data_IF_921333073060
#
_entry.id   IF_921333073060
#
_cell.length_a   1.000
_cell.length_b   1.000
_cell.length_c   1.000
_cell.angle_alpha   90.00
_cell.angle_beta   90.00
_cell.angle_gamma   90.00
#
_symmetry.space_group_name_H-M   'P 1'
#
loop_
_entity.id
_entity.type
_entity.pdbx_description
1 polymer ?
#
# COMPACT_ATOMS: atom_id res chain seq x y z
N UNK A 1 -13.72 12.29 4.14
CA UNK A 1 -12.94 12.66 3.43
C UNK A 1 -13.15 13.52 2.38
N UNK A 2 -13.50 12.94 1.37
CA UNK A 2 -14.23 14.29 0.01
C UNK A 2 -14.70 15.98 0.65
N UNK A 3 -16.20 15.51 0.88
CA UNK A 3 -16.67 16.54 1.75
C UNK A 3 -15.72 17.65 2.60
N UNK A 4 -14.86 16.86 3.48
CA UNK A 4 -14.13 17.44 4.18
C UNK A 4 -13.31 18.40 3.74
N UNK A 5 -12.50 17.81 2.86
CA UNK A 5 -11.64 18.58 1.68
C UNK A 5 -11.66 20.23 1.61
N UNK A 6 -12.85 19.31 0.68
CA UNK A 6 -13.33 20.45 0.01
C UNK A 6 -14.58 21.78 0.96
N UNK A 7 -14.26 21.33 2.55
CA UNK A 7 -14.83 22.41 3.31
C UNK A 7 -13.79 23.36 3.75
N UNK A 8 -12.74 22.71 3.77
CA UNK A 8 -11.10 23.67 4.08
C UNK A 8 -10.88 24.27 3.36
N UNK A 9 -10.63 25.77 3.66
CA UNK A 9 -9.51 26.61 2.30
C UNK A 9 -8.61 26.00 1.74
N UNK A 10 -8.86 26.12 0.31
CA UNK A 10 -7.20 25.79 -0.53
C UNK A 10 -8.64 24.87 -2.16
N UNK A 11 -7.76 24.32 -2.73
CA UNK A 11 -8.39 23.91 -4.32
C UNK A 11 -8.85 22.78 -3.63
N UNK A 12 -10.40 22.84 -4.55
CA UNK A 12 -11.07 22.38 -4.47
C UNK A 12 -10.71 20.90 -4.80
N UNK A 13 -11.24 19.39 -4.25
CA UNK A 13 -10.51 18.09 -4.87
C UNK A 13 -11.83 17.70 -5.83
N UNK A 14 -11.40 17.18 -6.71
CA UNK A 14 -12.32 16.22 -7.57
C UNK A 14 -12.76 14.84 -7.25
N UNK A 15 -13.26 14.31 -7.70
CA UNK A 15 -13.72 13.00 -7.07
C UNK A 15 -12.65 12.06 -8.11
N UNK A 16 -12.41 12.03 -9.29
CA UNK A 16 -11.02 11.40 -9.54
C UNK A 16 -9.66 11.60 -9.07
N UNK A 17 -9.51 13.23 -8.87
CA UNK A 17 -8.19 12.83 -8.02
C UNK A 17 -8.31 12.37 -6.88
N UNK A 18 -9.44 12.17 -6.09
CA UNK A 18 -9.31 11.60 -4.85
C UNK A 18 -9.27 10.08 -4.76
N UNK A 19 -9.96 9.14 -6.07
CA UNK A 19 -10.10 7.93 -6.27
C UNK A 19 -8.16 7.92 -6.33
N UNK A 20 -7.62 8.67 -7.25
CA UNK A 20 -6.31 8.57 -7.98
C UNK A 20 -5.12 8.27 -6.40
N UNK A 21 -5.48 9.23 -5.58
CA UNK A 21 -5.11 9.56 -4.54
C UNK A 21 -5.24 8.11 -3.53
N UNK A 22 -6.25 7.46 -3.50
CA UNK A 22 -6.58 6.22 -3.08
C UNK A 22 -5.88 4.94 -3.83
N UNK A 23 -6.08 5.14 -4.92
CA UNK A 23 -5.52 3.92 -5.90
C UNK A 23 -3.96 4.11 -5.91
N UNK A 24 -3.09 4.48 -5.64
CA UNK A 24 -1.06 5.14 -6.12
C UNK A 24 -1.05 4.06 -5.92
N UNK A 25 -1.17 2.74 -5.37
CA UNK A 25 -0.57 1.79 -5.16
C UNK A 25 -0.93 0.96 -6.93
N UNK A 26 -2.48 0.83 -6.89
CA UNK A 26 -3.09 0.47 -8.16
C UNK A 26 -2.26 0.93 -9.59
N UNK A 27 -2.38 2.69 -9.63
CA UNK A 27 -1.85 3.30 -10.36
C UNK A 27 0.12 2.58 -11.26
N UNK A 28 0.28 1.82 -10.19
CA UNK A 28 1.94 1.15 -10.77
C UNK A 28 1.45 0.08 -11.90
N UNK A 29 0.65 -0.41 -11.61
CA UNK A 29 0.42 -1.62 -12.83
C UNK A 29 -1.05 -1.03 -14.24
N UNK A 30 -2.13 -0.44 -13.54
CA UNK A 30 -3.18 0.48 -14.43
C UNK A 30 -2.52 1.20 -15.40
N UNK A 31 -1.32 2.08 -14.97
CA UNK A 31 -0.90 3.13 -15.88
C UNK A 31 -0.25 2.23 -17.27
N UNK A 32 0.62 1.34 -16.83
CA UNK A 32 1.59 0.64 -18.00
C UNK A 32 0.43 -0.48 -19.06
N UNK A 33 -0.73 -0.93 -18.23
CA UNK A 33 -2.17 -1.52 -18.35
C UNK A 33 -2.96 -0.76 -19.62
N UNK A 34 -3.18 0.39 -19.46
CA UNK A 34 -3.46 1.27 -20.27
C UNK A 34 -2.83 1.65 -21.46
N UNK A 35 -1.32 1.47 -21.40
CA UNK A 35 -0.49 1.90 -22.30
C UNK A 35 0.65 1.37 -22.86
N UNK A 36 0.48 -0.18 -23.06
CA UNK A 36 1.48 -1.04 -23.24
C UNK A 36 2.22 -0.79 -23.98
N UNK A 37 2.82 0.37 -24.87
CA UNK A 37 3.88 0.62 -25.63
C UNK A 37 4.62 1.28 -24.25
N UNK A 38 4.26 1.79 -23.39
CA UNK A 38 4.86 2.18 -22.43
C UNK A 38 5.49 0.91 -21.35
N UNK A 39 5.30 0.14 -21.28
CA UNK A 39 5.99 -0.87 -21.11
C UNK A 39 7.40 -1.83 -21.23
N UNK A 40 8.43 -1.65 -20.78
CA UNK A 40 9.90 -1.39 -21.38
C UNK A 40 9.90 -3.01 -21.94
N UNK A 41 10.53 -3.58 -22.67
CA UNK A 41 10.92 -4.98 -22.93
C UNK A 41 11.53 -5.44 -22.00
N UNK A 42 11.92 -5.92 -20.70
CA UNK A 42 12.43 -6.22 -19.90
C UNK A 42 13.54 -7.74 -20.38
N UNK A 43 12.82 -8.55 -21.29
CA UNK A 43 13.63 -9.39 -21.93
C UNK A 43 14.74 -8.90 -22.83
N UNK A 44 14.97 -7.76 -22.93
CA UNK A 44 15.95 -7.28 -23.62
C UNK A 44 17.03 -6.53 -23.19
N UNK A 45 16.64 -6.48 -22.09
CA UNK A 45 17.40 -5.04 -20.88
C UNK A 45 18.47 -5.98 -20.68
N UNK A 46 19.97 -5.13 -20.76
CA UNK A 46 21.07 -5.64 -19.83
C UNK A 46 20.48 -6.13 -18.32
N UNK A 47 21.51 -6.90 -17.74
CA UNK A 47 21.06 -7.26 -16.59
C UNK A 47 20.78 -6.21 -15.94
N UNK A 48 22.21 -5.31 -15.74
CA UNK A 48 22.00 -4.45 -14.40
C UNK A 48 20.46 -3.06 -14.98
N UNK A 49 20.11 -2.62 -15.80
CA UNK A 49 19.05 -2.29 -16.11
C UNK A 49 17.82 -3.24 -15.72
N UNK A 50 17.76 -4.22 -16.08
CA UNK A 50 16.42 -5.40 -15.80
C UNK A 50 16.84 -5.64 -13.82
N UNK A 51 17.59 -5.36 -13.49
CA UNK A 51 17.94 -5.49 -11.76
C UNK A 51 17.07 -4.47 -11.33
N UNK A 52 17.79 -2.63 -11.58
CA UNK A 52 17.35 -1.48 -11.72
C UNK A 52 15.64 -1.46 -11.83
N UNK A 53 14.91 -1.93 -12.68
CA UNK A 53 13.94 -2.05 -13.24
C UNK A 53 13.12 -2.62 -12.27
N UNK A 54 13.30 -4.32 -12.09
CA UNK A 54 12.72 -5.15 -11.60
C UNK A 54 12.58 -4.62 -9.71
N UNK A 55 13.67 -3.70 -9.47
CA UNK A 55 14.11 -3.46 -8.39
C UNK A 55 13.04 -2.17 -7.58
N UNK A 56 12.29 -1.74 -8.92
CA UNK A 56 11.52 -0.52 -9.02
C UNK A 56 10.16 -0.50 -9.22
N UNK A 57 9.91 -2.09 -9.65
CA UNK A 57 8.39 -2.73 -9.75
C UNK A 57 7.87 -3.59 -8.65
N UNK A 58 9.14 -4.40 -7.92
CA UNK A 58 8.98 -4.72 -6.80
C UNK A 58 9.26 -3.82 -5.55
N UNK A 59 8.14 -4.03 -4.20
CA UNK A 59 8.73 -2.91 -3.36
C UNK A 59 8.33 -4.09 -1.84
N UNK A 60 8.67 -3.31 -0.93
CA UNK A 60 8.78 -3.63 0.59
C UNK A 60 9.62 -4.81 0.86
N UNK A 61 9.34 -5.30 2.05
CA UNK A 61 10.32 -6.76 2.69
C UNK A 61 9.36 -6.60 4.17
N UNK A 62 8.92 -7.93 4.12
CA UNK A 62 8.62 -8.69 5.71
C UNK A 62 9.05 -9.70 6.05
N UNK A 63 8.94 -10.09 7.21
CA UNK A 63 9.43 -11.10 8.15
C UNK A 63 8.60 -11.65 8.98
N UNK A 64 8.38 -12.67 9.44
CA UNK A 64 7.76 -13.38 10.40
C UNK A 64 8.66 -14.82 10.75
N UNK A 65 8.49 -14.37 12.46
CA UNK A 65 9.65 -15.25 13.08
C UNK A 65 8.87 -15.80 14.01
N UNK A 66 8.31 -16.90 14.40
CA UNK A 66 8.19 -17.94 15.53
C UNK A 66 9.48 -17.70 16.37
N UNK A 67 9.12 -18.03 17.72
CA UNK A 67 9.86 -18.09 19.23
C UNK A 67 10.32 -19.69 18.94
N UNK A 68 11.65 -20.20 19.41
CA UNK A 68 12.28 -21.23 19.62
C UNK A 68 11.18 -22.00 20.44
N UNK A 69 10.86 -21.58 21.53
CA UNK A 69 9.92 -22.39 22.15
C UNK A 69 8.06 -22.26 21.46
N UNK A 70 7.92 -21.65 20.77
CA UNK A 70 6.87 -21.60 20.03
C UNK A 70 5.25 -21.11 20.83
N UNK A 71 5.89 -20.07 21.66
CA UNK A 71 4.51 -19.36 22.63
C UNK A 71 4.58 -17.81 21.78
N UNK A 72 5.56 -17.41 20.95
CA UNK A 72 5.34 -15.81 20.22
C UNK A 72 5.77 -15.95 19.08
N UNK A 73 5.27 -14.89 18.36
CA UNK A 73 5.71 -14.61 16.76
C UNK A 73 5.71 -13.14 16.74
N UNK A 74 7.32 -12.89 16.42
CA UNK A 74 7.07 -11.97 15.71
C UNK A 74 7.31 -11.66 14.11
N UNK A 75 6.55 -9.97 13.70
CA UNK A 75 6.51 -9.77 12.26
C UNK A 75 6.90 -8.57 12.12
N UNK A 76 7.58 -8.36 11.17
CA UNK A 76 8.06 -7.07 10.70
C UNK A 76 7.73 -6.74 9.37
N UNK A 77 7.59 -5.51 9.33
CA UNK A 77 7.10 -5.16 7.49
C UNK A 77 8.26 -3.72 7.65
N UNK A 78 9.07 -3.43 6.11
CA UNK A 78 9.67 -2.02 5.88
C UNK A 78 9.29 -1.95 4.54
N UNK A 79 8.18 -1.20 4.42
CA UNK A 79 7.86 -0.37 3.08
C UNK A 79 9.29 0.43 2.10
N UNK A 80 9.14 0.00 0.68
CA UNK A 80 10.09 0.23 0.59
C UNK A 80 9.60 1.48 -0.62
N UNK A 81 10.08 2.97 -0.41
CA UNK A 81 9.29 3.94 -1.74
C UNK A 81 9.84 5.06 -2.06
N UNK A 82 9.76 6.59 -2.54
CA UNK A 82 10.13 7.40 -2.94
C UNK A 82 10.16 8.20 -1.69
N UNK A 83 11.28 8.90 -1.07
CA UNK A 83 11.53 9.59 0.07
C UNK A 83 10.23 10.52 0.07
N UNK A 84 10.20 11.06 -1.11
CA UNK A 84 9.11 12.11 -1.01
C UNK A 84 7.39 11.59 -0.59
N UNK A 85 7.52 10.47 -0.42
CA UNK A 85 6.43 9.41 0.44
C UNK A 85 6.22 9.98 1.77
N UNK A 86 7.40 10.16 2.55
CA UNK A 86 7.99 9.87 3.95
C UNK A 86 7.34 11.01 5.04
N UNK A 87 5.94 11.43 4.49
CA UNK A 87 4.63 12.14 5.47
C UNK A 87 4.33 11.39 5.62
N UNK A 88 4.32 10.63 6.83
CA UNK A 88 3.79 9.47 7.46
C UNK A 88 2.96 9.65 8.80
N UNK A 89 1.77 8.90 8.68
CA UNK A 89 0.77 9.01 10.08
C UNK A 89 0.52 7.76 10.17
N UNK A 90 0.60 7.03 11.51
CA UNK A 90 0.34 5.91 11.90
C UNK A 90 -1.40 6.29 12.57
N UNK A 91 -2.40 5.25 12.01
CA UNK A 91 -3.42 5.73 12.38
C UNK A 91 -4.03 4.29 13.35
N UNK A 92 -5.00 4.86 14.12
CA UNK A 92 -5.96 3.77 15.12
C UNK A 92 -7.18 4.29 14.59
N UNK A 93 -8.21 3.60 13.37
CA UNK A 93 -9.36 3.78 13.36
C UNK A 93 -10.50 2.58 13.96
N UNK A 94 -11.55 3.05 14.75
CA UNK A 94 -12.80 2.05 15.05
C UNK A 94 -14.43 2.91 14.58
N UNK A 95 -14.38 1.69 13.79
CA UNK A 95 -15.54 1.86 13.04
C UNK A 95 -16.35 1.01 13.39
N UNK A 96 -17.81 1.63 13.96
CA UNK A 96 -18.81 0.78 14.33
C UNK A 96 -19.89 0.47 13.58
N UNK A 97 -19.31 -0.17 12.24
CA UNK A 97 -20.09 -1.28 11.13
C UNK A 97 -20.69 -2.19 12.10
N UNK A 98 -22.00 -1.51 11.58
CA UNK A 98 -23.12 -3.17 11.79
C UNK A 98 -23.11 -4.08 10.49
N UNK A 99 -22.03 -4.60 10.09
CA UNK A 99 -22.40 -5.47 9.23
C UNK A 99 -22.22 -6.78 9.64
N UNK A 100 -22.88 -8.02 9.43
CA UNK A 100 -22.60 -9.06 9.99
C UNK A 100 -21.40 -10.17 9.52
N UNK A 101 -20.52 -9.70 8.18
CA UNK A 101 -19.33 -9.88 7.78
C UNK A 101 -18.20 -9.47 8.10
N UNK A 102 -18.30 -7.81 8.99
CA UNK A 102 -17.40 -6.87 9.74
C UNK A 102 -16.93 -7.39 10.98
N UNK A 103 -15.58 -8.48 10.52
CA UNK A 103 -15.33 -9.36 12.05
C UNK A 103 -14.40 -8.59 12.95
N UNK A 104 -13.75 -7.38 12.34
CA UNK A 104 -12.56 -6.64 13.00
C UNK A 104 -13.34 -4.73 12.86
N UNK A 105 -13.76 -4.12 14.43
CA UNK A 105 -14.04 -3.39 14.27
C UNK A 105 -12.58 -1.52 14.61
N UNK A 106 -11.97 -2.04 15.04
CA UNK A 106 -10.65 -1.18 15.15
C UNK A 106 -9.44 -1.99 14.44
N UNK A 107 -8.67 -1.23 13.63
CA UNK A 107 -8.04 -1.03 12.60
C UNK A 107 -6.87 -0.61 13.09
N UNK A 108 -5.32 -0.98 13.36
CA UNK A 108 -4.02 0.46 13.56
C UNK A 108 -3.33 -0.15 12.46
N UNK A 109 -2.97 0.61 11.52
CA UNK A 109 -2.22 0.73 10.13
C UNK A 109 -0.87 2.07 10.00
N UNK A 110 0.39 1.63 9.68
CA UNK A 110 0.51 2.42 8.86
C UNK A 110 0.02 3.32 7.75
N UNK A 111 0.18 4.45 7.75
CA UNK A 111 -0.25 5.08 6.58
C UNK A 111 0.25 6.26 6.04
N UNK A 112 -0.25 7.27 5.32
CA UNK A 112 -0.37 8.39 4.87
C UNK A 112 -1.27 9.32 4.58
N UNK A 113 -0.97 11.06 5.04
CA UNK A 113 -1.79 11.72 4.96
C UNK A 113 -3.16 11.69 3.68
N UNK A 114 -4.20 11.70 3.92
CA UNK A 114 -5.38 11.60 2.60
C UNK A 114 -5.49 10.04 2.62
N UNK A 115 -5.12 9.06 2.29
CA UNK A 115 -4.95 7.78 2.23
C UNK A 115 -6.14 7.52 3.15
N UNK A 116 -6.77 6.20 2.62
CA UNK A 116 -7.54 5.41 3.57
C UNK A 116 -6.93 4.12 3.92
N UNK A 117 -6.63 3.65 3.17
CA UNK A 117 -5.83 2.59 3.52
C UNK A 117 -4.05 2.84 3.95
N UNK A 118 -3.55 1.43 4.76
CA UNK A 118 -2.02 1.87 4.41
C UNK A 118 -1.91 1.40 3.08
N UNK A 119 -0.48 2.23 2.27
CA UNK A 119 -0.26 1.94 1.17
C UNK A 119 0.98 1.26 1.42
N UNK A 120 1.77 0.81 2.45
CA UNK A 120 2.29 -0.18 2.77
C UNK A 120 2.38 -1.40 2.83
N UNK A 121 0.78 -1.17 3.43
CA UNK A 121 -0.03 -2.75 4.12
C UNK A 121 1.14 -3.21 5.07
N UNK A 122 0.52 -2.85 6.52
CA UNK A 122 1.09 -3.14 7.88
C UNK A 122 -0.61 -2.55 8.68
N UNK A 123 -1.51 -3.59 8.80
CA UNK A 123 -2.38 -3.56 9.88
C UNK A 123 -2.59 -4.51 10.99
N UNK A 124 -2.79 -4.33 12.05
CA UNK A 124 -3.30 -4.60 13.09
C UNK A 124 -4.98 -4.93 13.44
N UNK A 125 -5.58 -5.64 13.64
CA UNK A 125 -6.95 -5.59 13.84
C UNK A 125 -7.30 -6.67 15.10
N UNK A 126 -8.44 -5.78 15.93
CA UNK A 126 -9.20 -6.37 16.84
C UNK A 126 -9.68 -7.59 16.98
N UNK A 127 -9.53 -8.13 15.75
CA UNK A 127 -9.87 -9.52 15.29
C UNK A 127 -8.88 -10.60 15.48
N UNK A 128 -7.35 -10.03 16.22
CA UNK A 128 -6.45 -11.12 16.26
C UNK A 128 -5.87 -10.70 14.89
N UNK A 129 -6.07 -10.80 13.80
CA UNK A 129 -5.32 -11.08 12.73
C UNK A 129 -4.60 -9.52 11.87
N UNK A 130 -3.37 -10.21 11.94
CA UNK A 130 -2.24 -9.08 11.55
C UNK A 130 -2.24 -9.21 9.68
N UNK A 131 -2.36 -8.53 9.02
CA UNK A 131 -2.16 -8.09 7.91
C UNK A 131 -1.04 -7.53 7.02
N UNK A 132 -0.23 -7.92 6.19
CA UNK A 132 1.18 -7.55 5.58
C UNK A 132 1.45 -7.92 3.89
N UNK A 133 1.37 -6.94 3.93
CA UNK A 133 1.96 -7.39 2.04
C UNK A 133 3.30 -7.11 1.61
N UNK A 134 3.63 -7.76 0.07
CA UNK A 134 5.39 -7.09 -0.19
C UNK A 134 5.04 -7.43 -1.96
N UNK A 135 4.80 -6.34 -2.66
CA UNK A 135 4.74 -6.05 -3.89
C UNK A 135 5.41 -6.93 -4.87
N UNK A 136 4.76 -7.84 -5.93
CA UNK A 136 5.62 -8.63 -6.89
C UNK A 136 5.35 -8.04 -8.02
N UNK A 137 6.31 -8.17 -8.86
CA UNK A 137 6.42 -7.51 -10.40
C UNK A 137 5.09 -8.47 -11.64
N UNK A 138 4.88 -7.61 -12.40
CA UNK A 138 3.90 -8.40 -13.37
C UNK A 138 4.69 -8.58 -14.51
N UNK A 139 5.18 -9.73 -14.45
CA UNK A 139 6.00 -10.09 -15.67
C UNK A 139 5.38 -10.91 -17.06
N UNK A 140 4.13 -10.85 -16.83
CA UNK A 140 3.12 -11.56 -18.15
C UNK A 140 2.42 -9.97 -19.37
N UNK A 141 2.54 -10.30 -20.05
CA UNK A 141 2.17 -9.34 -20.89
C UNK A 141 0.16 -9.55 -21.35
#
# INVERSE_FOLDING_TARGET
LFAGINAAPGPNMTKAQLITLTSLGDMFDIIPGLKPQSRPDWRKMPTHEYMQWFAAQTHCTSLFKVTEDLKDIFFGHVAWNKLVTMMRIFKHITLNFNAAQTTAKTITMSSYPGLLSSFDDFYMTDSGLNVIETSLAVLND
#
